data_IF_132304977599
#
_entry.id   IF_132304977599
#
_cell.length_a   1.000
_cell.length_b   1.000
_cell.length_c   1.000
_cell.angle_alpha   90.00
_cell.angle_beta   90.00
_cell.angle_gamma   90.00
#
_symmetry.space_group_name_H-M   'P 1'
#
loop_
_entity.id
_entity.type
_entity.pdbx_description
1 polymer ?
#
# COMPACT_ATOMS: atom_id res chain seq x y z
N UNK A 1 5.54 -9.00 -2.81
CA UNK A 1 4.27 -9.18 -2.55
C UNK A 1 4.44 -9.41 -1.04
N UNK A 2 3.17 -9.30 -0.30
CA UNK A 2 3.17 -8.83 0.96
C UNK A 2 3.15 -10.67 1.46
N UNK A 3 3.11 -10.21 2.86
CA UNK A 3 3.22 -12.35 3.60
C UNK A 3 2.49 -12.14 4.45
N UNK A 4 1.76 -11.36 5.20
CA UNK A 4 0.28 -11.37 5.74
C UNK A 4 -0.74 -10.31 5.60
N UNK A 5 -1.94 -10.20 6.00
CA UNK A 5 -2.77 -9.54 6.03
C UNK A 5 -2.43 -7.95 6.50
N UNK A 6 -2.13 -7.83 7.38
CA UNK A 6 -1.07 -6.48 8.12
C UNK A 6 -0.95 -5.57 7.30
N UNK A 7 0.61 -6.79 6.21
CA UNK A 7 1.07 -5.68 5.29
C UNK A 7 0.57 -5.22 4.45
N UNK A 8 -0.55 -6.02 3.80
CA UNK A 8 -1.76 -5.20 2.83
C UNK A 8 -2.42 -4.31 3.38
N UNK A 9 -2.98 -4.10 4.46
CA UNK A 9 -3.98 -3.17 5.26
C UNK A 9 -3.12 -1.94 5.78
N UNK A 10 -1.45 -2.06 6.15
CA UNK A 10 -0.64 -1.46 6.57
C UNK A 10 -0.10 -0.22 5.42
N UNK A 11 0.75 -1.21 4.77
CA UNK A 11 1.61 -0.62 3.26
C UNK A 11 1.30 -1.41 2.14
N UNK A 12 -0.33 -1.35 2.13
CA UNK A 12 -0.55 -1.71 0.54
C UNK A 12 -0.41 -3.16 0.19
N UNK A 13 -0.83 -3.61 -0.99
CA UNK A 13 -0.21 -4.95 -1.60
C UNK A 13 0.94 -4.58 -2.35
N UNK A 14 0.68 -3.89 -2.99
CA UNK A 14 1.83 -3.26 -4.11
C UNK A 14 2.23 -2.11 -3.66
N UNK A 15 4.07 -1.71 -3.67
CA UNK A 15 4.55 -0.46 -3.63
C UNK A 15 4.28 0.30 -4.95
N UNK A 16 4.28 1.74 -5.23
CA UNK A 16 4.86 1.68 -6.42
C UNK A 16 6.16 2.15 -6.46
N UNK A 17 6.86 1.41 -7.72
CA UNK A 17 8.16 1.74 -7.72
C UNK A 17 8.72 2.39 -8.76
N UNK A 18 9.24 3.11 -8.64
CA UNK A 18 10.02 4.16 -9.72
C UNK A 18 11.39 4.88 -9.71
N UNK A 19 12.14 5.17 -10.91
CA UNK A 19 13.41 5.58 -11.08
C UNK A 19 13.85 6.49 -10.13
N UNK A 20 15.17 6.91 -10.36
CA UNK A 20 15.54 8.42 -9.44
C UNK A 20 15.03 9.30 -10.61
N UNK A 21 15.02 9.09 -11.69
CA UNK A 21 14.59 10.52 -12.57
C UNK A 21 12.94 10.66 -12.73
N UNK A 22 12.74 9.26 -12.86
CA UNK A 22 11.19 9.77 -12.47
C UNK A 22 10.58 10.41 -11.13
N UNK A 23 11.42 10.12 -10.04
CA UNK A 23 11.07 10.50 -8.62
C UNK A 23 10.93 12.24 -8.86
N UNK A 24 12.26 12.37 -9.61
CA UNK A 24 12.81 13.56 -9.56
C UNK A 24 11.77 15.07 -10.64
N UNK A 25 10.88 14.45 -11.90
CA UNK A 25 10.25 14.90 -12.71
C UNK A 25 9.01 14.73 -12.07
N UNK A 26 8.21 16.03 -11.63
CA UNK A 26 6.44 15.67 -11.21
C UNK A 26 5.54 15.57 -11.95
N UNK A 27 6.17 15.61 -13.44
CA UNK A 27 4.86 15.17 -14.44
C UNK A 27 5.22 13.67 -14.59
N UNK A 28 6.35 13.05 -14.48
CA UNK A 28 6.70 12.00 -14.80
C UNK A 28 5.90 10.91 -13.58
N UNK A 29 6.16 11.66 -12.21
CA UNK A 29 5.89 11.17 -10.90
C UNK A 29 4.37 11.12 -11.03
N UNK A 30 3.62 12.11 -11.75
CA UNK A 30 2.08 11.69 -11.82
C UNK A 30 1.56 10.65 -12.48
N UNK A 31 2.11 10.52 -13.76
CA UNK A 31 1.64 9.83 -14.35
C UNK A 31 1.98 8.34 -14.14
N UNK A 32 3.11 8.03 -13.11
CA UNK A 32 3.13 6.86 -12.29
C UNK A 32 2.10 6.60 -11.47
N UNK A 33 1.88 7.91 -10.37
CA UNK A 33 0.91 7.46 -9.99
C UNK A 33 -0.55 7.49 -10.61
N UNK A 34 -0.91 7.75 -11.72
CA UNK A 34 -1.96 7.83 -12.19
C UNK A 34 -2.64 6.36 -13.32
N UNK A 35 -1.03 5.87 -13.11
CA UNK A 35 -1.27 4.57 -13.99
C UNK A 35 -1.38 3.51 -12.70
N UNK A 36 -0.79 3.53 -11.54
CA UNK A 36 -1.02 2.72 -10.63
C UNK A 36 -2.61 2.99 -10.18
N UNK A 37 -2.73 3.97 -9.85
CA UNK A 37 -4.59 4.49 -9.74
C UNK A 37 -5.36 3.44 -10.97
N UNK A 38 -4.87 3.82 -11.75
CA UNK A 38 -5.94 2.87 -12.85
C UNK A 38 -5.94 1.38 -12.95
N UNK A 39 -4.39 1.02 -12.40
CA UNK A 39 -4.62 -0.51 -12.34
C UNK A 39 -4.86 -1.23 -11.11
N UNK A 40 -4.61 -0.52 -9.75
CA UNK A 40 -4.97 -1.15 -8.53
C UNK A 40 -6.69 -0.43 -7.99
N UNK A 41 -6.77 0.44 -8.92
CA UNK A 41 -8.29 1.22 -7.64
C UNK A 41 -7.46 2.22 -6.42
N UNK A 42 -6.89 2.03 -6.36
CA UNK A 42 -6.26 2.94 -4.98
C UNK A 42 -5.18 3.56 -5.16
N UNK A 43 -4.24 4.48 -4.29
CA UNK A 43 -3.06 5.02 -4.53
C UNK A 43 -2.40 4.20 -3.95
N UNK A 44 -0.99 4.07 -4.29
CA UNK A 44 -0.30 3.69 -3.34
C UNK A 44 0.08 4.26 -1.90
N UNK A 45 0.62 2.76 -1.25
CA UNK A 45 0.82 3.38 0.72
C UNK A 45 2.18 3.64 0.24
N UNK A 46 2.88 2.76 -0.31
CA UNK A 46 4.62 2.78 -0.43
C UNK A 46 4.89 3.16 -1.96
N UNK A 47 6.23 4.32 -2.10
CA UNK A 47 6.62 4.65 -2.97
C UNK A 47 7.96 4.13 -2.74
N UNK A 48 8.90 3.46 -3.71
CA UNK A 48 9.69 2.62 -3.97
C UNK A 48 10.57 3.78 -4.88
N UNK A 49 11.92 4.20 -4.52
CA UNK A 49 12.53 4.69 -5.16
C UNK A 49 13.70 4.35 -5.38
N UNK A 50 14.79 4.08 -6.65
CA UNK A 50 15.33 2.97 -7.30
C UNK A 50 16.55 3.91 -6.45
N UNK A 51 17.54 2.80 -5.59
CA UNK A 51 18.71 3.62 -5.42
C UNK A 51 19.03 4.49 -4.10
N UNK A 52 17.62 4.59 -3.53
CA UNK A 52 17.46 5.56 -2.22
C UNK A 52 16.62 5.30 -1.19
N UNK A 53 15.26 4.64 -1.36
CA UNK A 53 14.59 4.02 -0.11
C UNK A 53 13.45 4.03 -0.82
N UNK A 54 12.71 4.12 0.43
CA UNK A 54 11.17 3.97 0.47
C UNK A 54 10.61 5.20 0.97
N UNK A 55 9.33 5.52 0.68
CA UNK A 55 8.41 6.87 1.47
C UNK A 55 7.15 6.21 1.54
N UNK A 56 6.37 6.34 2.67
CA UNK A 56 5.62 6.40 3.20
C UNK A 56 4.54 7.19 2.59
N UNK A 57 3.36 6.67 2.42
CA UNK A 57 1.77 7.81 1.95
C UNK A 57 0.99 7.16 3.02
N UNK A 58 -0.05 8.31 3.58
CA UNK A 58 -0.83 8.19 4.52
C UNK A 58 -1.58 9.46 4.80
N UNK A 59 -3.05 9.62 5.67
CA UNK A 59 -3.72 10.66 5.64
C UNK A 59 -3.38 11.45 6.41
N UNK A 60 -2.33 10.89 7.55
CA UNK A 60 -1.47 11.59 8.40
C UNK A 60 -0.20 11.13 8.46
N UNK A 61 1.26 11.26 9.09
CA UNK A 61 2.51 10.57 9.71
C UNK A 61 2.69 9.71 9.99
N UNK A 62 1.59 9.12 11.00
CA UNK A 62 1.45 8.09 11.84
C UNK A 62 1.15 6.91 10.51
N UNK A 63 0.22 6.83 10.10
CA UNK A 63 -0.38 6.71 8.26
C UNK A 63 1.32 5.66 7.68
N UNK A 64 1.34 6.55 7.84
CA UNK A 64 2.69 6.95 6.53
C UNK A 64 3.96 6.11 7.45
N UNK A 65 4.48 6.72 8.67
CA UNK A 65 5.32 5.85 9.25
C UNK A 65 4.54 4.27 9.30
N UNK A 66 4.02 3.97 9.88
CA UNK A 66 3.23 2.65 10.06
C UNK A 66 3.90 1.76 8.83
N UNK A 67 3.20 2.59 7.46
CA UNK A 67 3.11 1.91 5.87
C UNK A 67 4.82 1.72 6.11
N UNK A 68 5.96 2.65 6.08
CA UNK A 68 7.33 1.81 6.04
C UNK A 68 7.98 0.92 6.87
N UNK A 69 6.92 0.59 8.11
CA UNK A 69 7.49 0.13 8.97
C UNK A 69 7.31 -1.65 8.76
N UNK A 70 5.69 -1.39 8.05
CA UNK A 70 5.57 -3.00 8.16
C UNK A 70 6.42 -3.21 6.46
N UNK A 71 6.31 -2.16 5.40
CA UNK A 71 7.09 -2.99 4.14
C UNK A 71 8.28 -3.35 4.64
N UNK A 72 9.23 -2.27 5.63
CA UNK A 72 10.76 -3.00 5.87
C UNK A 72 10.25 -4.34 6.69
N UNK A 73 9.28 -4.61 7.20
CA UNK A 73 8.91 -6.26 7.75
C UNK A 73 8.99 -6.79 6.59
N UNK A 74 8.38 -6.94 5.82
CA UNK A 74 7.82 -7.56 4.37
C UNK A 74 9.36 -7.69 3.64
N UNK A 75 10.18 -6.34 3.27
CA UNK A 75 11.42 -6.60 2.60
C UNK A 75 12.39 -7.52 3.68
N UNK A 76 12.59 -7.40 5.05
CA UNK A 76 13.79 -8.04 5.79
C UNK A 76 13.15 -9.89 5.33
N UNK A 77 11.93 -9.94 5.40
CA UNK A 77 11.41 -11.36 5.14
C UNK A 77 11.80 -12.13 4.04
N UNK A 78 11.39 -11.42 3.02
CA UNK A 78 11.75 -11.36 1.65
C UNK A 78 13.27 -11.68 1.63
N UNK A 79 14.19 -11.22 1.95
CA UNK A 79 15.41 -11.37 1.97
C UNK A 79 15.73 -12.48 2.59
N UNK A 80 15.59 -12.04 3.59
CA UNK A 80 16.20 -13.48 4.49
C UNK A 80 16.12 -14.53 4.40
N UNK A 81 14.73 -14.82 3.70
CA UNK A 81 13.70 -16.05 3.46
C UNK A 81 14.65 -16.97 2.42
N UNK A 82 15.77 -16.23 1.63
CA UNK A 82 15.90 -16.48 0.59
C UNK A 82 17.97 -17.61 1.06
N UNK A 83 18.15 -17.38 2.15
CA UNK A 83 18.88 -17.94 3.07
C UNK A 83 18.06 -19.50 3.45
N UNK A 84 16.58 -19.62 3.26
CA UNK A 84 15.95 -20.74 3.97
C UNK A 84 15.00 -21.56 2.36
N UNK A 85 15.68 -21.46 1.44
CA UNK A 85 14.31 -21.61 0.82
C UNK A 85 13.98 -20.95 -0.31
N UNK A 86 13.73 -20.00 0.20
CA UNK A 86 12.84 -18.71 -0.33
C UNK A 86 11.95 -17.83 0.03
N UNK A 87 11.42 -17.25 -0.36
CA UNK A 87 10.23 -16.26 -0.01
C UNK A 87 8.81 -17.30 -0.37
N UNK A 88 8.06 -17.43 0.41
CA UNK A 88 6.46 -17.75 0.53
C UNK A 88 6.08 -16.31 0.72
N UNK A 89 5.09 -16.00 -0.33
CA UNK A 89 4.61 -14.54 0.11
C UNK A 89 2.55 -15.30 -0.41
N UNK A 90 2.03 -14.63 0.25
CA UNK A 90 0.38 -14.68 -0.03
C UNK A 90 0.44 -14.99 -1.60
N UNK A 91 -0.89 -15.85 -1.69
CA UNK A 91 -1.29 -16.06 -2.96
C UNK A 91 -2.18 -14.61 -3.64
N UNK A 92 -2.29 -14.63 -4.86
CA UNK A 92 -3.27 -13.71 -5.32
C UNK A 92 -4.45 -13.48 -4.80
N UNK A 93 -4.81 -14.78 -4.75
CA UNK A 93 -6.51 -14.62 -4.20
C UNK A 93 -6.35 -14.17 -3.03
N UNK A 94 -5.73 -14.63 -1.65
CA UNK A 94 -6.23 -14.47 -0.60
C UNK A 94 -5.70 -12.88 -0.60
N UNK A 95 -4.64 -12.01 -1.68
CA UNK A 95 -4.35 -10.73 -1.52
C UNK A 95 -5.30 -10.22 -1.91
N UNK A 96 -6.08 -10.16 -2.77
CA UNK A 96 -7.59 -9.85 -3.59
C UNK A 96 -8.58 -9.70 -2.28
N UNK A 97 -9.02 -10.86 -1.69
CA UNK A 97 -10.14 -11.32 -0.12
C UNK A 97 -9.27 -9.82 0.40
N UNK A 98 -8.21 -10.15 0.97
CA UNK A 98 -8.28 -8.88 2.02
C UNK A 98 -8.24 -7.37 1.49
N UNK A 99 -7.94 -7.21 0.42
CA UNK A 99 -7.96 -5.94 -0.23
C UNK A 99 -9.45 -5.27 -0.76
N UNK A 100 -10.27 -6.14 -1.30
CA UNK A 100 -11.68 -5.80 -1.30
C UNK A 100 -12.48 -5.88 0.13
N UNK A 101 -12.03 -6.91 1.39
CA UNK A 101 -12.31 -6.85 2.70
C UNK A 101 -11.97 -5.55 3.24
N UNK A 102 -10.96 -4.41 2.84
CA UNK A 102 -10.48 -3.45 3.36
C UNK A 102 -11.58 -2.37 2.83
N UNK A 103 -11.83 -2.50 1.64
CA UNK A 103 -12.60 -1.36 0.69
C UNK A 103 -14.03 -1.67 1.36
N UNK A 104 -14.43 -2.49 1.48
CA UNK A 104 -15.58 -3.15 1.82
C UNK A 104 -16.01 -2.58 3.45
N UNK A 105 -15.14 -2.85 4.45
CA UNK A 105 -14.61 -2.27 5.70
C UNK A 105 -15.19 -0.61 5.67
N UNK A 106 -14.02 0.25 4.65
CA UNK A 106 -14.07 1.63 4.43
C UNK A 106 -15.43 1.87 4.27
N UNK A 107 -15.77 1.21 2.99
CA UNK A 107 -17.52 1.75 2.66
C UNK A 107 -18.55 1.73 3.84
N UNK A 108 -18.23 0.42 4.48
CA UNK A 108 -19.59 0.80 5.83
C UNK A 108 -19.44 1.76 6.93
N UNK A 109 -18.07 2.21 6.96
CA UNK A 109 -17.66 3.37 8.13
C UNK A 109 -17.83 4.65 7.67
N UNK A 110 -18.17 5.16 5.99
CA UNK A 110 -18.32 5.85 5.90
C UNK A 110 -19.90 5.99 5.31
N UNK A 111 -20.68 4.76 5.11
CA UNK A 111 -22.46 5.13 5.01
C UNK A 111 -22.69 5.10 6.43
N UNK A 112 -22.14 4.59 7.16
CA UNK A 112 -22.17 5.02 8.72
C UNK A 112 -21.97 6.53 9.57
N UNK A 113 -21.06 7.06 8.84
CA UNK A 113 -20.69 8.52 9.18
C UNK A 113 -21.94 9.26 8.39
N UNK A 114 -22.25 8.94 7.33
CA UNK A 114 -23.57 10.04 6.43
C UNK A 114 -24.38 9.52 7.51
N UNK A 115 -25.21 8.74 7.27
CA UNK A 115 -26.48 8.38 8.11
C UNK A 115 -26.51 9.08 9.52
N UNK A 116 -25.01 9.11 10.20
CA UNK A 116 -25.18 9.92 11.66
C UNK A 116 -25.04 11.59 11.19
N UNK A 117 -24.72 12.29 10.33
CA UNK A 117 -24.56 13.15 9.70
C UNK A 117 -26.18 13.76 9.53
N UNK A 118 -27.00 13.20 8.57
CA UNK A 118 -28.20 13.16 8.27
C UNK A 118 -29.28 13.22 9.17
N UNK A 119 -28.82 12.27 10.07
CA UNK A 119 -29.92 12.08 11.73
C UNK A 119 -29.54 13.78 12.53
N UNK A 120 -28.54 14.74 12.39
CA UNK A 120 -28.24 15.61 13.55
C UNK A 120 -28.85 17.06 12.70
N UNK A 121 -29.90 16.97 11.73
CA UNK A 121 -30.55 18.02 10.48
C UNK A 121 -31.89 17.95 11.26
#
# INVERSE_FOLDING_TARGET
>A
APFTPDHIVYAGAWPLFVSQKQAQDPASLQEQIDAYLARHGELPKILAVQGLGIFGLGKDIAAAERACLLFTDAAKIAWYAEAFGGAHPMESADIEFIRTWEVEKYRSSIASENSVAASKQ
#
